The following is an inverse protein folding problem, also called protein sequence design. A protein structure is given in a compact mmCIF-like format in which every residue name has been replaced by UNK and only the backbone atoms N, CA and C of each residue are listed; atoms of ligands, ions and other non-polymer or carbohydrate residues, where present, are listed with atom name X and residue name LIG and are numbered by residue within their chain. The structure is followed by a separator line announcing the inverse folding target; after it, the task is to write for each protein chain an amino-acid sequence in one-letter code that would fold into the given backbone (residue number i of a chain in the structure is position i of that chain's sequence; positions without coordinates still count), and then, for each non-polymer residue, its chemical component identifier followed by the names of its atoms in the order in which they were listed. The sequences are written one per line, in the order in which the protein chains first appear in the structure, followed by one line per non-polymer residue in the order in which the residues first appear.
data_IF_763275858808
#
_entry.id   IF_763275858808
#
_cell.length_a   1.000
_cell.length_b   1.000
_cell.length_c   1.000
_cell.angle_alpha   90.00
_cell.angle_beta   90.00
_cell.angle_gamma   90.00
#
_symmetry.space_group_name_H-M   'P 1'
#
loop_
_entity.id
_entity.type
_entity.pdbx_description
1 polymer ?
#
# COMPACT_ATOMS: atom_id res chain seq x y z
N UNK A 1 16.27 10.35 19.37
CA UNK A 1 15.36 10.81 18.57
C UNK A 1 14.80 12.55 17.59
N UNK A 2 15.17 13.09 16.92
CA UNK A 2 15.08 14.44 16.73
C UNK A 2 13.98 14.70 16.26
N UNK A 3 12.91 15.05 16.60
CA UNK A 3 11.27 15.60 16.53
C UNK A 3 11.18 16.69 15.70
N UNK A 4 11.33 16.30 14.47
CA UNK A 4 11.63 17.04 13.40
C UNK A 4 9.49 17.51 13.32
N UNK A 5 8.85 18.23 13.83
CA UNK A 5 7.93 18.29 13.91
C UNK A 5 6.93 18.77 12.53
N UNK A 6 7.94 19.06 11.44
CA UNK A 6 7.43 19.03 9.72
C UNK A 6 7.64 17.32 9.25
N UNK A 7 8.82 17.02 9.77
CA UNK A 7 8.46 15.39 9.08
C UNK A 7 7.32 14.66 9.79
N UNK A 8 7.37 14.69 11.45
CA UNK A 8 5.90 14.03 11.87
C UNK A 8 4.81 14.16 11.50
N UNK A 9 4.37 15.88 10.84
CA UNK A 9 3.39 16.25 10.50
C UNK A 9 2.99 16.00 9.17
N UNK A 10 4.02 16.04 8.35
CA UNK A 10 4.15 15.16 7.13
C UNK A 10 3.69 13.59 6.81
N UNK A 11 4.02 12.89 8.22
CA UNK A 11 3.87 11.29 7.66
C UNK A 11 2.57 10.82 8.59
N UNK A 12 1.86 12.15 9.35
CA UNK A 12 0.22 12.43 9.83
C UNK A 12 -0.25 12.48 8.67
N UNK A 13 0.12 13.60 8.00
CA UNK A 13 -0.82 13.97 6.74
C UNK A 13 -0.65 12.70 5.66
N UNK A 14 0.18 12.13 4.95
CA UNK A 14 0.31 10.82 4.38
C UNK A 14 -0.71 9.70 5.00
N UNK A 15 -0.34 9.21 6.39
CA UNK A 15 -1.26 8.49 7.32
C UNK A 15 -2.99 8.68 6.89
N UNK A 16 -3.10 10.18 7.20
CA UNK A 16 -4.73 10.77 6.97
C UNK A 16 -5.03 10.22 5.67
N UNK A 17 -4.37 10.68 4.86
CA UNK A 17 -4.48 10.61 3.07
C UNK A 17 -4.66 9.12 2.69
N UNK A 18 -3.81 7.99 3.24
CA UNK A 18 -4.13 6.77 2.88
C UNK A 18 -5.31 5.98 3.26
N UNK A 19 -5.70 6.44 4.82
CA UNK A 19 -7.40 5.97 5.73
C UNK A 19 -8.08 6.59 5.00
N UNK A 20 -8.28 7.53 4.66
CA UNK A 20 -9.52 8.10 3.64
C UNK A 20 -9.38 7.30 2.29
N UNK A 21 -8.05 7.12 1.77
CA UNK A 21 -8.29 6.61 0.46
C UNK A 21 -8.72 5.23 0.47
N UNK A 22 -7.77 4.43 1.36
CA UNK A 22 -8.50 3.16 1.58
C UNK A 22 -10.04 3.28 1.99
N UNK A 23 -10.41 3.93 2.51
CA UNK A 23 -11.81 4.10 3.22
C UNK A 23 -12.60 4.47 1.75
N UNK A 24 -12.48 5.06 0.53
CA UNK A 24 -12.83 5.08 -0.36
C UNK A 24 -12.88 3.89 -1.12
N UNK A 25 -11.91 3.29 -1.22
CA UNK A 25 -11.10 2.07 -1.97
C UNK A 25 -12.13 0.94 -1.43
N UNK A 26 -12.61 0.83 -0.32
CA UNK A 26 -13.43 -0.40 0.22
C UNK A 26 -14.98 -0.09 0.31
N UNK A 27 -15.11 1.49 0.46
CA UNK A 27 -16.66 1.65 -0.07
C UNK A 27 -16.83 1.45 -1.38
N UNK A 28 -16.03 1.34 -2.65
CA UNK A 28 -16.04 1.14 -3.84
C UNK A 28 -16.59 -0.24 -4.20
N UNK A 29 -15.11 -0.98 -3.17
CA UNK A 29 -15.19 -2.32 -3.27
C UNK A 29 -16.46 -3.57 -3.00
N UNK A 30 -17.38 -2.72 -2.15
CA UNK A 30 -18.44 -3.22 -1.36
C UNK A 30 -19.93 -2.75 -2.42
N UNK A 31 -19.62 -2.31 -3.35
CA UNK A 31 -20.68 -1.68 -3.94
C UNK A 31 -20.31 -2.54 -5.23
N UNK A 32 -19.15 -2.53 -6.27
CA UNK A 32 -19.33 -2.97 -6.76
C UNK A 32 -18.59 -4.55 -7.20
N UNK A 33 -18.11 -4.80 -5.87
CA UNK A 33 -17.37 -6.44 -5.90
C UNK A 33 -16.04 -6.79 -6.67
N UNK A 34 -15.96 -6.08 -7.24
CA UNK A 34 -14.71 -6.07 -8.39
C UNK A 34 -13.27 -5.64 -7.14
N UNK A 35 -12.95 -7.08 -7.00
CA UNK A 35 -11.40 -7.10 -6.46
C UNK A 35 -10.15 -6.45 -7.09
N UNK A 36 -10.12 -5.65 -8.39
CA UNK A 36 -9.45 -5.26 -8.80
C UNK A 36 -9.22 -3.88 -8.10
N UNK A 37 -9.67 -3.41 -7.51
CA UNK A 37 -10.23 -2.09 -6.84
C UNK A 37 -9.14 -1.98 -5.92
N UNK A 38 -8.90 -3.04 -4.98
CA UNK A 38 -8.14 -3.39 -3.86
C UNK A 38 -6.61 -4.05 -4.09
N UNK A 39 -6.88 -4.36 -5.55
CA UNK A 39 -4.62 -4.60 -5.80
C UNK A 39 -4.33 -3.41 -5.75
N UNK A 40 -3.23 -3.59 -4.94
CA UNK A 40 -2.00 -3.12 -4.45
C UNK A 40 -1.30 -2.03 -5.17
N UNK A 41 -1.46 -2.76 -6.78
CA UNK A 41 -0.52 -1.98 -7.79
C UNK A 41 -1.60 -0.53 -8.36
N UNK A 42 -3.09 -1.23 -8.18
CA UNK A 42 -3.59 0.19 -8.54
C UNK A 42 -3.40 0.67 -7.56
N UNK A 43 -3.80 0.58 -6.56
CA UNK A 43 -2.98 1.67 -4.53
C UNK A 43 -2.36 2.27 -5.59
N UNK A 44 -1.26 2.17 -5.59
CA UNK A 44 -0.42 2.66 -5.85
C UNK A 44 0.27 3.57 -7.21
N UNK A 45 -1.03 3.57 -8.04
CA UNK A 45 -1.34 3.98 -9.31
C UNK A 45 -0.21 3.50 -10.21
N UNK A 46 0.80 2.51 -10.15
CA UNK A 46 1.68 1.74 -11.01
C UNK A 46 1.55 1.87 -12.15
N UNK A 47 0.48 1.79 -12.63
CA UNK A 47 -0.21 1.75 -14.18
C UNK A 47 0.34 2.93 -14.82
N UNK A 48 0.48 4.15 -14.05
CA UNK A 48 1.09 5.28 -14.52
C UNK A 48 2.52 5.27 -15.57
N UNK A 49 3.10 4.09 -14.45
CA UNK A 49 4.50 3.89 -14.81
C UNK A 49 4.48 2.60 -16.04
N UNK A 50 3.76 1.54 -15.33
CA UNK A 50 3.79 0.26 -15.71
C UNK A 50 1.97 0.07 -16.70
N UNK A 51 1.60 0.35 -17.91
CA UNK A 51 0.58 0.61 -17.94
C UNK A 51 -0.10 -1.03 -18.01
N UNK A 52 -1.00 -1.32 -17.85
CA UNK A 52 -1.81 -2.66 -17.36
C UNK A 52 -1.31 -3.93 -17.03
N UNK A 53 0.20 -3.36 -15.89
CA UNK A 53 0.26 -4.01 -14.47
C UNK A 53 -1.01 -4.25 -13.45
N UNK A 54 -1.71 -3.45 -13.30
CA UNK A 54 -3.11 -3.60 -12.73
C UNK A 54 -3.67 -4.46 -13.03
N UNK A 55 -4.52 -5.02 -14.14
CA UNK A 55 -5.20 -5.35 -15.28
C UNK A 55 -5.17 -7.32 -14.93
N UNK A 56 -6.04 -7.77 -14.41
CA UNK A 56 -6.04 -9.58 -14.44
C UNK A 56 -5.48 -9.90 -13.27
N UNK A 57 -5.69 -11.37 -13.53
CA UNK A 57 -5.84 -12.54 -12.50
C UNK A 57 -4.35 -12.47 -12.21
N UNK A 58 -3.45 -12.43 -12.88
CA UNK A 58 -1.69 -12.21 -12.66
C UNK A 58 -1.47 -11.45 -12.05
N UNK A 59 -1.99 -9.94 -12.22
CA UNK A 59 -1.74 -8.83 -11.34
C UNK A 59 -2.13 -9.26 -10.00
N UNK A 60 -3.61 -9.46 -9.74
CA UNK A 60 -3.99 -9.47 -8.30
C UNK A 60 -3.01 -10.95 -7.84
N UNK A 61 -2.50 -11.74 -8.53
CA UNK A 61 -1.56 -12.67 -8.08
C UNK A 61 0.24 -12.13 -7.33
N UNK A 62 0.08 -11.61 -7.89
CA UNK A 62 1.75 -10.29 -8.38
C UNK A 62 1.55 -9.57 -7.48
N UNK A 63 0.23 -8.73 -7.32
CA UNK A 63 -0.03 -7.62 -5.93
C UNK A 63 -0.06 -8.37 -4.54
N UNK A 64 -0.47 -9.60 -4.45
CA UNK A 64 -0.39 -10.18 -2.93
C UNK A 64 1.19 -10.52 -2.72
N UNK A 65 2.03 -11.08 -3.50
CA UNK A 65 3.21 -10.99 -3.52
C UNK A 65 3.92 -9.97 -3.18
N UNK A 66 3.62 -9.05 -3.83
CA UNK A 66 4.18 -7.60 -3.48
C UNK A 66 4.01 -6.93 -1.70
N UNK A 67 2.56 -6.89 -1.85
CA UNK A 67 2.73 -6.81 -0.23
C UNK A 67 3.40 -7.77 0.37
N UNK A 68 3.24 -9.24 0.57
CA UNK A 68 3.53 -9.82 1.13
C UNK A 68 5.20 -9.84 1.03
N UNK A 69 6.17 -9.24 0.46
CA UNK A 69 7.36 -9.36 0.23
C UNK A 69 7.21 -8.22 0.80
N UNK A 70 6.98 -7.10 0.48
CA UNK A 70 7.02 -5.69 1.53
C UNK A 70 6.90 -6.47 3.04
N UNK A 71 6.02 -6.75 3.59
CA UNK A 71 5.54 -7.03 5.22
C UNK A 71 7.19 -7.75 5.27
N UNK A 72 7.34 -8.88 4.53
CA UNK A 72 8.27 -9.83 5.32
C UNK A 72 9.87 -8.98 5.39
N UNK A 73 10.18 -8.09 4.30
CA UNK A 73 10.73 -7.24 4.18
C UNK A 73 11.27 -6.31 5.53
N UNK A 74 10.54 -5.99 5.69
CA UNK A 74 9.91 -4.80 7.04
C UNK A 74 10.01 -5.42 8.48
N UNK A 75 9.62 -6.67 8.00
CA UNK A 75 9.99 -7.64 9.31
C UNK A 75 11.25 -8.25 9.66
N UNK A 76 11.83 -8.09 8.75
CA UNK A 76 13.76 -8.91 8.64
C UNK A 76 14.22 -7.40 8.64
N UNK A 77 13.85 -6.11 8.26
CA UNK A 77 14.48 -5.28 8.82
C UNK A 77 14.26 -4.61 10.52
N UNK A 78 12.73 -4.51 11.02
CA UNK A 78 13.03 -3.92 11.81
C UNK A 78 13.15 -5.35 13.39
N UNK A 79 12.79 -6.48 12.80
CA UNK A 79 13.55 -7.65 13.60
C UNK A 79 14.93 -7.22 14.00
N UNK A 80 15.78 -7.24 13.10
CA UNK A 80 17.05 -7.08 12.39
C UNK A 80 17.44 -5.41 14.06
N UNK A 81 16.98 -4.49 13.56
CA UNK A 81 17.13 -3.31 13.89
C UNK A 81 16.55 -3.53 16.00
N UNK A 82 16.05 -4.20 16.62
CA UNK A 82 15.52 -4.39 18.15
C UNK A 82 16.56 -5.82 18.54
N UNK A 83 17.74 -6.49 17.78
CA UNK A 83 18.65 -7.31 18.41
C UNK A 83 20.08 -6.84 17.99
N UNK A 84 19.71 -5.40 17.73
CA UNK A 84 21.38 -5.06 17.86
C UNK A 84 21.20 -3.50 18.75
#
# INVERSE_FOLDING_TARGET
MTHNRFLDALLELILVSAIVHLGVLGFQFSRTGDVSIINYFNILDLDFIFPDIASGSSSQIASVLAVAGLYLALWLFFTKKRRS
#
